data_IF_324726176751
#
_entry.id   IF_324726176751
#
_cell.length_a   1.000
_cell.length_b   1.000
_cell.length_c   1.000
_cell.angle_alpha   90.00
_cell.angle_beta   90.00
_cell.angle_gamma   90.00
#
_symmetry.space_group_name_H-M   'P 1'
#
loop_
_entity.id
_entity.type
_entity.pdbx_description
1 polymer ?
#
# COMPACT_ATOMS: atom_id res chain seq x y z
N UNK A 1 30.64 33.58 16.29
CA UNK A 1 30.51 32.59 16.84
C UNK A 1 28.65 32.36 16.57
N UNK A 2 28.18 32.12 15.48
CA UNK A 2 26.63 31.63 15.87
C UNK A 2 26.10 30.62 14.83
N UNK A 3 26.27 29.76 16.07
CA UNK A 3 25.88 28.70 15.69
C UNK A 3 23.89 28.61 15.05
N UNK A 4 23.76 28.36 13.73
CA UNK A 4 22.31 28.83 13.07
C UNK A 4 21.43 27.35 13.65
N UNK A 5 20.20 27.72 14.29
CA UNK A 5 19.90 26.64 14.71
C UNK A 5 18.91 25.97 13.35
N UNK A 6 19.84 24.94 13.09
CA UNK A 6 19.23 24.15 11.73
C UNK A 6 18.08 23.00 12.60
N UNK A 7 16.77 23.69 11.95
CA UNK A 7 16.02 22.20 12.02
C UNK A 7 14.98 21.92 13.11
N UNK A 8 14.43 22.55 14.09
CA UNK A 8 13.71 21.91 15.08
C UNK A 8 11.75 21.75 14.86
N UNK A 9 11.70 22.35 13.82
CA UNK A 9 10.46 22.75 13.58
C UNK A 9 9.39 21.37 12.18
N UNK A 10 10.02 19.94 12.18
CA UNK A 10 9.49 19.41 11.39
C UNK A 10 9.45 18.22 11.55
N UNK A 11 8.86 17.34 13.12
CA UNK A 11 9.28 16.06 13.29
C UNK A 11 7.64 15.26 14.09
N UNK A 12 6.39 15.97 14.05
CA UNK A 12 5.33 15.90 14.39
C UNK A 12 4.70 16.03 12.66
N UNK A 13 5.11 14.98 11.84
CA UNK A 13 3.66 14.84 10.70
C UNK A 13 3.58 13.67 11.44
N UNK A 14 1.81 13.53 11.53
CA UNK A 14 0.85 12.54 11.74
C UNK A 14 1.51 11.48 10.73
N UNK A 15 2.01 10.36 11.16
CA UNK A 15 2.59 9.22 10.46
C UNK A 15 0.86 8.40 10.48
N UNK A 16 0.15 8.22 9.49
CA UNK A 16 -0.84 7.74 8.95
C UNK A 16 -0.12 6.24 8.87
N UNK A 17 -0.33 5.06 9.97
CA UNK A 17 0.10 3.69 9.86
C UNK A 17 -1.61 3.40 9.43
N UNK A 18 -1.10 2.05 7.89
CA UNK A 18 -1.59 1.59 7.42
C UNK A 18 -1.47 -0.15 7.62
N UNK A 19 -2.59 -0.89 7.99
CA UNK A 19 -2.21 -2.40 7.59
C UNK A 19 -2.20 -2.99 6.66
N UNK A 20 -1.67 -3.52 6.22
CA UNK A 20 -0.85 -4.69 5.01
C UNK A 20 -1.23 -6.34 5.05
N UNK A 21 -2.04 -7.00 4.35
CA UNK A 21 -1.67 -8.39 4.47
C UNK A 21 -0.33 -8.70 3.92
N UNK A 22 0.17 -9.48 4.36
CA UNK A 22 1.70 -10.12 3.99
C UNK A 22 1.10 -11.71 3.48
N UNK A 23 1.43 -12.63 2.84
CA UNK A 23 1.65 -14.05 2.61
C UNK A 23 3.08 -14.66 2.08
N UNK A 24 4.00 -15.58 2.99
CA UNK A 24 5.24 -16.02 3.07
C UNK A 24 4.64 -16.67 2.05
N UNK A 25 5.49 -16.88 0.61
CA UNK A 25 5.69 -17.91 -0.62
C UNK A 25 6.28 -19.28 -0.01
N UNK A 26 7.00 -19.72 1.00
CA UNK A 26 7.97 -20.68 1.60
C UNK A 26 7.46 -21.50 2.39
N UNK A 27 5.83 -21.22 3.20
CA UNK A 27 5.77 -21.67 4.00
C UNK A 27 3.92 -21.44 4.12
N UNK A 28 3.41 -20.39 3.30
CA UNK A 28 2.08 -20.28 3.12
C UNK A 28 1.25 -19.90 3.70
N UNK A 29 1.92 -19.32 5.19
CA UNK A 29 1.33 -18.44 6.21
C UNK A 29 1.22 -17.20 6.02
N UNK A 30 -0.05 -16.37 6.38
CA UNK A 30 -0.49 -15.04 5.93
C UNK A 30 -0.35 -14.33 7.13
N UNK A 31 0.23 -13.35 7.62
CA UNK A 31 0.14 -12.58 8.74
C UNK A 31 0.22 -11.05 8.55
N UNK A 32 0.03 -9.90 9.19
CA UNK A 32 -0.79 -8.93 9.06
C UNK A 32 0.19 -7.68 9.67
N UNK A 33 1.03 -6.67 8.81
CA UNK A 33 1.86 -5.90 8.87
C UNK A 33 1.17 -4.71 8.85
N UNK A 34 1.58 -3.77 9.91
CA UNK A 34 1.40 -2.24 10.43
C UNK A 34 2.80 -1.28 10.25
N UNK A 35 2.60 -0.36 9.15
CA UNK A 35 3.81 0.17 8.78
C UNK A 35 3.19 2.12 7.91
N UNK A 36 3.83 2.54 7.69
CA UNK A 36 3.51 3.79 6.85
C UNK A 36 3.05 3.56 5.52
N UNK A 37 2.02 4.29 4.89
CA UNK A 37 2.34 4.19 3.48
C UNK A 37 3.61 4.89 3.01
N UNK A 38 4.33 5.71 3.45
CA UNK A 38 5.21 6.57 3.05
C UNK A 38 6.87 5.19 3.43
N UNK A 39 6.50 4.87 4.29
CA UNK A 39 7.47 3.39 4.05
C UNK A 39 7.67 1.96 3.27
N UNK A 40 9.09 1.96 3.17
CA UNK A 40 9.63 0.74 2.74
C UNK A 40 10.50 -0.69 3.08
N UNK A 41 9.17 -0.73 3.95
CA UNK A 41 9.46 -1.94 5.37
C UNK A 41 9.70 -3.51 4.20
N UNK A 42 11.10 -4.28 4.83
CA UNK A 42 11.49 -5.18 4.30
C UNK A 42 11.00 -6.50 5.49
N UNK A 43 9.65 -6.98 4.94
CA UNK A 43 8.73 -7.66 5.49
C UNK A 43 9.11 -9.29 5.44
N UNK A 44 9.83 -9.65 6.68
CA UNK A 44 10.09 -11.38 6.75
C UNK A 44 9.16 -12.42 7.55
N UNK A 45 8.88 -13.34 7.22
CA UNK A 45 8.19 -14.57 7.63
C UNK A 45 8.65 -14.73 8.87
N UNK A 46 7.61 -14.62 9.93
CA UNK A 46 7.85 -15.06 11.25
C UNK A 46 7.78 -16.55 11.35
N UNK A 47 7.36 -17.29 10.69
CA UNK A 47 7.77 -18.38 10.99
C UNK A 47 9.13 -19.28 10.72
N UNK A 48 9.20 -18.93 9.32
CA UNK A 48 10.60 -19.06 8.53
C UNK A 48 11.43 -18.36 8.46
N UNK A 49 11.79 -17.32 8.17
CA UNK A 49 12.36 -15.98 8.43
C UNK A 49 12.80 -15.53 6.76
N UNK A 50 11.83 -16.39 5.87
CA UNK A 50 11.71 -15.98 4.59
C UNK A 50 11.63 -15.27 3.80
N UNK A 51 11.55 -13.82 2.42
CA UNK A 51 10.89 -12.57 2.26
C UNK A 51 9.35 -13.05 2.25
N UNK A 52 8.81 -12.37 2.68
CA UNK A 52 7.17 -12.33 2.48
C UNK A 52 6.74 -11.18 1.33
N UNK A 53 5.51 -11.34 0.73
CA UNK A 53 4.78 -10.91 -0.49
C UNK A 53 3.58 -10.31 0.43
N UNK A 54 3.56 -8.81 -0.39
CA UNK A 54 2.28 -8.06 -0.26
C UNK A 54 0.92 -8.93 -0.61
N UNK A 55 0.02 -9.18 -0.08
CA UNK A 55 -1.12 -9.69 -0.60
C UNK A 55 -1.95 -8.51 -1.33
N UNK A 56 -2.86 -8.54 -2.24
CA UNK A 56 -3.16 -7.95 -2.92
C UNK A 56 -4.87 -8.76 -2.91
N UNK A 57 -5.71 -8.03 -2.45
CA UNK A 57 -7.26 -9.00 -2.51
C UNK A 57 -7.84 -8.14 -3.40
N UNK A 58 -8.42 -9.10 -4.63
CA UNK A 58 -9.34 -8.26 -5.42
C UNK A 58 -10.42 -7.68 -4.45
N UNK A 59 -10.43 -6.62 -4.87
CA UNK A 59 -11.71 -5.79 -4.31
C UNK A 59 -12.47 -6.01 -5.99
N UNK A 60 -13.67 -6.10 -6.08
CA UNK A 60 -14.70 -6.16 -7.04
C UNK A 60 -15.31 -4.89 -7.31
N UNK A 61 -14.54 -3.89 -8.03
CA UNK A 61 -15.21 -3.14 -8.74
C UNK A 61 -16.54 -2.88 -9.43
N UNK A 62 -17.87 -2.63 -8.70
CA UNK A 62 -19.38 -2.57 -9.26
C UNK A 62 -19.32 -1.31 -10.04
N UNK A 63 -19.43 -0.89 -10.73
CA UNK A 63 -19.92 0.12 -11.66
C UNK A 63 -21.57 -0.19 -12.31
N UNK A 64 -22.13 0.26 -11.16
CA UNK A 64 -23.85 0.45 -10.89
C UNK A 64 -24.29 1.97 -10.93
N UNK A 65 -24.22 1.98 -12.26
CA UNK A 65 -25.25 3.65 -13.00
C UNK A 65 -25.97 3.55 -14.23
N UNK A 66 -27.18 3.96 -14.23
CA UNK A 66 -27.90 4.06 -15.49
C UNK A 66 -27.56 4.67 -16.50
N UNK A 67 -26.36 5.17 -16.35
CA UNK A 67 -25.52 6.63 -17.90
C UNK A 67 -24.52 6.40 -18.11
N UNK A 68 -23.57 4.74 -18.50
CA UNK A 68 -22.64 4.54 -18.52
C UNK A 68 -23.17 4.46 -20.52
N UNK A 69 -23.71 5.68 -21.28
CA UNK A 69 -23.90 6.45 -22.54
C UNK A 69 -22.37 5.66 -22.87
N UNK A 70 -22.04 4.86 -23.95
CA UNK A 70 -20.66 4.46 -24.69
C UNK A 70 -20.92 5.45 -26.04
N UNK A 71 -20.73 6.52 -25.96
CA UNK A 71 -20.64 7.21 -26.83
C UNK A 71 -19.61 7.60 -27.78
N UNK A 72 -18.61 6.61 -28.12
CA UNK A 72 -17.32 6.65 -28.79
C UNK A 72 -17.38 4.98 -29.57
N UNK A 73 -18.26 4.54 -30.14
CA UNK A 73 -18.76 3.44 -31.17
C UNK A 73 -19.14 4.04 -32.06
N UNK A 74 -18.41 5.12 -32.73
CA UNK A 74 -18.35 5.56 -34.24
C UNK A 74 -17.20 5.35 -34.95
N UNK A 75 -16.75 4.02 -35.04
CA UNK A 75 -16.02 3.10 -35.96
C UNK A 75 -17.01 3.92 -37.85
N UNK A 76 -15.82 4.99 -38.24
CA UNK A 76 -16.01 5.30 -39.32
C UNK A 76 -16.07 4.64 -40.72
N UNK A 77 -17.08 4.80 -41.38
CA UNK A 77 -17.43 4.23 -42.85
C UNK A 77 -16.51 2.57 -43.27
#
# INVERSE_FOLDING_TARGET
MAVRPLFVHALFRRIHMARYDYKCPSCGTRFEVEHPMSAHPSVSCPKCGSKAQKVFSSSEIVFSGSGFYNTDQRGKK
#
